data_IF_429045691798
#
_entry.id   IF_429045691798
#
_cell.length_a   1.000
_cell.length_b   1.000
_cell.length_c   1.000
_cell.angle_alpha   90.00
_cell.angle_beta   90.00
_cell.angle_gamma   90.00
#
_symmetry.space_group_name_H-M   'P 1'
#
loop_
_entity.id
_entity.type
_entity.pdbx_description
1 polymer ?
#
# COMPACT_ATOMS: atom_id res chain seq x y z
N UNK A 1 -5.36 13.76 -11.28
CA UNK A 1 -4.23 14.53 -11.14
C UNK A 1 -3.55 15.27 -10.00
N UNK A 2 -4.53 15.80 -9.05
CA UNK A 2 -3.03 16.01 -7.91
C UNK A 2 -2.68 15.26 -7.11
N UNK A 3 -3.06 13.87 -6.77
CA UNK A 3 -2.24 13.23 -5.95
C UNK A 3 -1.16 12.78 -6.96
N UNK A 4 -1.10 12.53 -8.25
CA UNK A 4 -0.15 11.94 -9.45
C UNK A 4 0.74 13.47 -9.17
N UNK A 5 0.60 14.67 -8.99
CA UNK A 5 1.50 15.69 -8.94
C UNK A 5 2.13 15.62 -7.95
N UNK A 6 1.42 15.19 -6.15
CA UNK A 6 1.62 15.38 -5.31
C UNK A 6 2.88 14.11 -5.33
N UNK A 7 2.83 13.20 -5.54
CA UNK A 7 3.99 11.98 -6.05
C UNK A 7 5.60 12.58 -6.50
N UNK A 8 5.02 13.54 -8.15
CA UNK A 8 5.87 13.85 -8.65
C UNK A 8 7.03 15.04 -7.98
N UNK A 9 6.21 16.19 -7.67
CA UNK A 9 6.82 16.78 -6.72
C UNK A 9 7.82 16.28 -5.25
N UNK A 10 6.93 15.41 -4.40
CA UNK A 10 8.05 14.51 -3.47
C UNK A 10 9.19 14.16 -4.01
N UNK A 11 9.23 13.56 -5.51
CA UNK A 11 10.21 13.24 -6.43
C UNK A 11 11.61 14.01 -6.69
N UNK A 12 10.99 15.41 -6.70
CA UNK A 12 11.54 16.55 -7.12
C UNK A 12 12.30 17.41 -5.75
N UNK A 13 11.66 16.99 -4.87
CA UNK A 13 12.07 17.37 -3.49
C UNK A 13 11.51 18.64 -3.09
N UNK A 14 10.55 19.17 -4.01
CA UNK A 14 9.72 20.38 -4.07
C UNK A 14 8.59 19.86 -3.02
N UNK A 15 8.98 20.26 -1.89
CA UNK A 15 8.29 19.36 -0.08
C UNK A 15 6.62 20.56 -0.78
N UNK A 16 6.81 21.76 -0.79
CA UNK A 16 5.92 22.78 -0.58
C UNK A 16 4.78 22.45 -1.61
N UNK A 17 5.24 22.39 -2.72
CA UNK A 17 4.23 21.69 -4.07
C UNK A 17 3.68 20.36 -4.18
N UNK A 18 4.10 19.51 -3.25
CA UNK A 18 3.99 18.21 -2.52
C UNK A 18 2.56 18.07 -1.99
N UNK A 19 2.96 18.98 -1.05
CA UNK A 19 1.85 19.32 0.18
C UNK A 19 0.77 20.32 0.04
N UNK A 20 0.92 21.44 -1.39
CA UNK A 20 -0.27 21.46 -1.87
C UNK A 20 -1.14 20.83 -2.85
N UNK A 21 -0.37 19.98 -3.83
CA UNK A 21 -1.24 19.28 -4.48
C UNK A 21 -1.50 18.10 -3.55
N UNK A 22 -0.99 17.29 -2.80
CA UNK A 22 -1.28 16.64 -2.00
C UNK A 22 -2.67 17.24 -1.02
N UNK A 23 -3.00 18.46 -0.68
CA UNK A 23 -4.03 18.50 0.19
C UNK A 23 -5.14 18.66 -0.45
N UNK A 24 -5.17 19.17 -2.13
CA UNK A 24 -6.14 19.37 -3.23
C UNK A 24 -6.86 18.00 -3.14
N UNK A 25 -5.52 16.53 -4.03
CA UNK A 25 -6.26 15.56 -3.43
C UNK A 25 -6.80 14.93 -2.48
N UNK A 26 -6.30 15.11 -0.89
CA UNK A 26 -7.27 14.75 0.03
C UNK A 26 -8.47 15.26 0.19
N UNK A 27 -8.77 16.77 -0.33
CA UNK A 27 -9.94 17.66 -0.17
C UNK A 27 -10.95 17.30 -0.98
N UNK A 28 -10.22 16.91 -2.08
CA UNK A 28 -11.47 15.67 -3.42
C UNK A 28 -11.82 14.18 -2.83
N UNK A 29 -11.23 13.95 -2.43
CA UNK A 29 -11.10 12.13 -1.94
C UNK A 29 -10.42 11.70 -0.57
N UNK A 30 -10.93 12.05 0.33
CA UNK A 30 -10.36 11.82 1.92
C UNK A 30 -10.15 10.42 2.54
N UNK A 31 -10.87 9.55 1.50
CA UNK A 31 -10.79 8.34 2.37
C UNK A 31 -9.55 7.44 1.87
N UNK A 32 -8.93 7.18 2.64
CA UNK A 32 -7.59 6.10 2.86
C UNK A 32 -8.12 4.59 2.67
N UNK A 33 -9.50 4.27 2.45
CA UNK A 33 -9.86 3.35 2.68
C UNK A 33 -10.34 2.51 3.64
N UNK A 34 -11.23 2.35 4.77
CA UNK A 34 -11.45 2.04 5.91
C UNK A 34 -11.36 0.64 6.13
N UNK A 35 -11.05 0.38 7.76
CA UNK A 35 -10.84 -1.06 8.31
C UNK A 35 -10.98 -1.89 7.67
N UNK A 36 -12.84 -1.61 7.53
CA UNK A 36 -13.28 -2.73 7.09
C UNK A 36 -13.30 -2.93 5.59
N UNK A 37 -13.23 -2.01 4.95
CA UNK A 37 -12.88 -2.27 3.37
C UNK A 37 -12.11 -2.43 2.55
N UNK A 38 -11.11 -2.27 3.67
CA UNK A 38 -9.13 -2.40 2.64
C UNK A 38 -9.07 -4.04 2.36
N UNK A 39 -9.71 -5.00 3.33
CA UNK A 39 -9.63 -6.19 2.78
C UNK A 39 -10.07 -6.56 1.36
N UNK A 40 -11.41 -5.76 1.15
CA UNK A 40 -12.32 -5.82 -0.50
C UNK A 40 -11.41 -4.95 -1.59
N UNK A 41 -11.04 -3.83 -1.04
CA UNK A 41 -10.12 -3.22 -1.97
C UNK A 41 -9.24 -4.42 -2.83
N UNK A 42 -8.63 -5.39 -1.81
CA UNK A 42 -7.49 -6.58 -2.73
C UNK A 42 -8.24 -7.32 -3.13
N UNK A 43 -9.66 -7.39 -2.62
CA UNK A 43 -10.12 -8.67 -3.16
C UNK A 43 -11.12 -8.64 -3.82
N UNK A 44 -11.92 -7.20 -4.22
CA UNK A 44 -13.29 -7.32 -4.70
C UNK A 44 -13.14 -6.01 -5.57
N UNK A 45 -14.59 -5.84 -6.06
CA UNK A 45 -14.85 -4.50 -7.31
C UNK A 45 -14.42 -2.92 -6.18
N UNK A 46 -14.44 -3.35 -4.49
CA UNK A 46 -14.40 -2.28 -3.55
C UNK A 46 -12.82 -0.98 -4.42
N UNK A 47 -13.38 -0.20 -4.48
CA UNK A 47 -12.66 1.40 -4.67
C UNK A 47 -12.29 2.13 -3.64
N UNK A 48 -12.92 1.82 -2.38
CA UNK A 48 -12.15 2.41 -1.21
C UNK A 48 -10.94 3.03 -1.05
N UNK A 49 -10.71 4.32 -0.84
CA UNK A 49 -9.16 4.66 -0.97
C UNK A 49 -8.91 4.74 -2.21
N UNK A 50 -9.23 4.30 -3.42
CA UNK A 50 -8.45 4.01 -4.68
C UNK A 50 -8.78 5.78 -5.51
N UNK A 51 -7.94 6.33 -5.92
CA UNK A 51 -7.79 6.97 -6.62
C UNK A 51 -7.83 7.24 -8.67
N UNK A 52 -7.32 6.11 -8.78
CA UNK A 52 -6.71 5.52 -9.91
C UNK A 52 -6.57 4.72 -10.03
N UNK A 53 -7.30 3.14 -11.24
CA UNK A 53 -6.97 2.33 -11.49
C UNK A 53 -6.94 1.82 -12.99
N UNK A 54 -6.20 0.89 -13.47
CA UNK A 54 -5.92 0.51 -14.86
C UNK A 54 -7.05 -0.76 -14.76
N UNK A 55 -8.12 -1.04 -15.61
CA UNK A 55 -8.81 -1.57 -15.61
C UNK A 55 -8.26 -3.03 -16.81
N UNK A 56 -8.12 -4.39 -16.48
CA UNK A 56 -7.96 -5.40 -16.90
C UNK A 56 -9.11 -6.17 -17.63
N UNK A 57 -8.76 -6.69 -18.66
CA UNK A 57 -9.81 -7.91 -19.23
C UNK A 57 -8.97 -8.87 -19.31
N UNK A 58 -10.00 -10.05 -19.77
CA UNK A 58 -9.77 -11.31 -20.18
C UNK A 58 -8.59 -11.62 -21.95
N UNK A 59 -8.90 -10.38 -22.43
CA UNK A 59 -8.27 -10.36 -23.61
C UNK A 59 -6.74 -9.91 -23.43
N UNK A 60 -6.52 -9.06 -22.23
CA UNK A 60 -5.67 -8.38 -21.75
C UNK A 60 -4.94 -8.74 -20.71
N UNK A 61 -4.87 -10.11 -20.31
CA UNK A 61 -4.63 -10.88 -19.01
C UNK A 61 -3.26 -10.82 -19.08
N UNK A 62 -2.82 -10.33 -17.68
CA UNK A 62 -1.07 -10.03 -17.35
C UNK A 62 -0.92 -11.13 -16.34
N UNK A 63 0.60 -11.55 -16.62
CA UNK A 63 0.96 -12.42 -15.54
C UNK A 63 1.19 -12.48 -14.27
N UNK A 64 0.94 -11.08 -13.88
CA UNK A 64 0.90 -10.13 -12.70
C UNK A 64 0.14 -11.53 -11.40
N UNK A 65 -0.45 -12.04 -11.57
CA UNK A 65 -1.09 -13.13 -10.81
C UNK A 65 -0.28 -13.87 -10.20
N UNK A 66 -0.07 -14.76 -11.78
CA UNK A 66 0.31 -16.28 -11.38
C UNK A 66 2.13 -15.63 -11.03
N UNK A 67 2.60 -15.07 -11.41
CA UNK A 67 4.02 -14.64 -10.57
C UNK A 67 4.11 -14.22 -8.74
N UNK A 68 3.30 -14.01 -8.70
CA UNK A 68 2.46 -13.94 -7.28
C UNK A 68 1.55 -14.97 -6.31
N UNK A 69 0.97 -15.56 -6.59
CA UNK A 69 0.25 -16.94 -6.45
C UNK A 69 -0.41 -17.35 -7.67
N UNK A 70 0.45 -18.80 -7.61
CA UNK A 70 0.54 -19.57 -8.70
C UNK A 70 -0.52 -20.48 -8.10
N UNK A 71 -1.24 -21.65 -9.12
CA UNK A 71 -2.19 -22.90 -8.45
C UNK A 71 -2.98 -22.49 -7.01
N UNK A 72 -3.35 -21.27 -6.94
CA UNK A 72 -5.06 -21.50 -6.11
C UNK A 72 -5.87 -22.62 -6.43
N UNK A 73 -5.66 -23.83 -6.05
CA UNK A 73 -6.57 -24.91 -6.08
C UNK A 73 -7.30 -24.98 -5.03
N UNK A 74 -8.84 -25.09 -4.98
CA UNK A 74 -10.09 -25.55 -3.66
C UNK A 74 -9.49 -26.29 -3.51
N UNK A 75 -8.70 -27.53 -3.59
CA UNK A 75 -8.25 -28.16 -2.58
C UNK A 75 -6.82 -28.49 -2.33
N UNK A 76 -6.57 -27.97 -1.07
CA UNK A 76 -5.62 -28.84 -0.20
C UNK A 76 -4.36 -27.46 -0.01
N UNK A 77 -4.19 -26.49 -1.11
CA UNK A 77 -3.10 -25.92 -0.42
C UNK A 77 -1.55 -25.51 -1.03
N UNK A 78 -1.46 -26.50 -2.04
CA UNK A 78 -0.43 -25.86 -2.83
C UNK A 78 -0.32 -25.11 -3.72
N UNK A 79 -0.03 -23.87 -3.10
CA UNK A 79 0.18 -22.11 -3.29
C UNK A 79 1.28 -21.90 -3.93
N UNK A 80 1.67 -22.27 -5.22
CA UNK A 80 3.25 -21.50 -6.19
C UNK A 80 3.36 -20.44 -5.96
N UNK A 81 4.40 -19.60 -5.45
CA UNK A 81 4.65 -18.30 -6.05
C UNK A 81 6.15 -17.98 -6.83
N UNK A 82 6.54 -17.16 -7.55
CA UNK A 82 7.73 -17.11 -8.18
C UNK A 82 8.35 -16.24 -6.76
N UNK A 83 7.51 -15.24 -6.50
CA UNK A 83 8.39 -14.15 -4.66
C UNK A 83 7.52 -14.97 -3.60
N UNK A 84 8.24 -14.57 -2.31
CA UNK A 84 7.83 -14.49 -1.27
C UNK A 84 8.33 -13.37 -0.98
N UNK A 85 7.43 -13.46 0.22
CA UNK A 85 7.50 -12.26 0.95
C UNK A 85 8.96 -11.96 1.95
N UNK A 86 10.10 -11.34 1.80
CA UNK A 86 11.12 -11.22 2.68
C UNK A 86 10.28 -11.39 4.23
N UNK A 87 11.64 -12.57 5.07
CA UNK A 87 10.97 -11.83 7.07
C UNK A 87 11.28 -10.37 6.98
N UNK A 88 12.29 -10.01 6.82
CA UNK A 88 12.59 -8.50 6.94
C UNK A 88 11.02 -7.60 6.80
N UNK A 89 10.19 -7.84 5.86
CA UNK A 89 8.93 -7.00 5.93
C UNK A 89 8.03 -7.95 6.75
N UNK A 90 7.87 -9.08 6.86
CA UNK A 90 6.77 -10.02 7.46
C UNK A 90 7.12 -9.57 9.09
N UNK A 91 7.95 -9.23 9.20
CA UNK A 91 8.18 -8.92 11.32
C UNK A 91 7.66 -7.04 11.40
N UNK A 92 7.65 -6.49 10.00
CA UNK A 92 6.91 -5.22 10.46
C UNK A 92 5.31 -5.45 10.61
N UNK A 93 4.70 -6.48 10.15
CA UNK A 93 3.30 -6.67 10.33
C UNK A 93 2.65 -6.80 11.88
N UNK A 94 2.38 -6.13 12.74
CA UNK A 94 1.59 -6.85 13.64
C UNK A 94 0.34 -7.62 13.39
N UNK A 95 0.02 -7.84 14.86
CA UNK A 95 -1.17 -9.02 14.07
C UNK A 95 -2.94 -8.57 13.85
N UNK A 96 -2.86 -7.17 14.64
CA UNK A 96 -3.92 -6.42 14.38
C UNK A 96 -3.73 -5.73 13.15
N UNK A 97 -2.74 -5.60 12.38
CA UNK A 97 -2.72 -5.09 11.07
C UNK A 97 -3.40 -5.66 9.61
N UNK A 98 -4.39 -4.84 9.08
CA UNK A 98 -5.39 -5.61 8.67
C UNK A 98 -4.48 -5.87 7.09
N UNK A 99 -3.46 -5.45 6.28
CA UNK A 99 -3.03 -5.30 5.48
C UNK A 99 -1.96 -6.47 5.51
N UNK A 100 -1.96 -7.28 6.68
CA UNK A 100 -1.08 -8.67 6.80
C UNK A 100 -1.71 -9.55 6.40
N UNK A 101 -3.29 -10.56 6.56
CA UNK A 101 -4.21 -10.81 5.63
C UNK A 101 -4.51 -10.37 4.52
N UNK A 102 -4.89 -8.97 4.32
CA UNK A 102 -5.04 -8.17 2.47
C UNK A 102 -3.87 -8.39 1.74
N UNK A 103 -2.36 -8.67 2.25
CA UNK A 103 -1.15 -8.79 1.46
C UNK A 103 -0.54 -10.24 1.13
N UNK A 104 -0.73 -11.05 2.31
CA UNK A 104 0.37 -11.90 2.48
C UNK A 104 -0.69 -13.16 3.04
N UNK A 105 -0.50 -14.20 2.31
CA UNK A 105 -1.02 -15.63 2.66
C UNK A 105 0.45 -16.78 3.00
N UNK A 106 -0.22 -17.24 4.15
CA UNK A 106 1.02 -18.64 4.49
C UNK A 106 0.21 -20.02 4.17
N UNK A 107 0.96 -19.99 3.22
CA UNK A 107 0.66 -21.65 3.28
C UNK A 107 1.76 -22.77 3.01
N UNK A 108 1.88 -23.63 2.70
CA UNK A 108 2.51 -25.51 2.31
C UNK A 108 3.31 -25.22 0.86
N UNK A 109 4.17 -24.94 0.35
CA UNK A 109 4.65 -26.01 -0.96
C UNK A 109 5.56 -26.78 -0.86
N UNK A 110 5.31 -27.88 -1.63
CA UNK A 110 6.50 -28.59 -1.21
C UNK A 110 6.93 -28.92 0.39
N UNK A 111 6.47 -28.97 1.35
CA UNK A 111 6.47 -29.69 2.38
C UNK A 111 7.16 -27.87 3.11
N UNK A 112 7.51 -27.24 2.44
CA UNK A 112 7.84 -25.58 3.39
C UNK A 112 6.81 -24.71 3.42
N UNK A 113 6.77 -24.33 4.62
CA UNK A 113 5.74 -23.14 4.73
C UNK A 113 6.56 -22.00 3.98
N UNK A 114 5.30 -21.22 3.20
CA UNK A 114 6.29 -20.03 2.47
C UNK A 114 4.69 -18.57 2.66
N UNK A 115 5.05 -17.68 2.56
CA UNK A 115 4.71 -16.52 2.36
C UNK A 115 4.52 -15.70 1.39
N UNK A 116 2.86 -15.85 0.63
CA UNK A 116 3.04 -15.37 -0.78
C UNK A 116 2.55 -13.71 -0.67
N UNK A 117 2.68 -13.44 -1.22
CA UNK A 117 1.87 -12.16 -1.99
C UNK A 117 0.42 -12.45 -2.41
N UNK A 118 -0.83 -12.24 -1.85
CA UNK A 118 -2.20 -12.21 -2.65
C UNK A 118 -2.97 -10.91 -2.72
N UNK A 119 -1.85 -9.89 -2.46
CA UNK A 119 -2.02 -8.64 -2.58
C UNK A 119 -2.91 -8.29 -4.34
N UNK A 120 -2.20 -9.15 -5.36
CA UNK A 120 -2.52 -8.93 -7.10
C UNK A 120 -2.80 -10.14 -7.36
N UNK A 121 -3.52 -10.98 -6.62
CA UNK A 121 -4.18 -12.54 -6.52
C UNK A 121 -5.40 -12.54 -7.12
N UNK A 122 -6.13 -11.67 -7.21
CA UNK A 122 -7.32 -11.75 -7.27
C UNK A 122 -7.97 -10.78 -8.02
N UNK A 123 -8.70 -11.38 -9.62
CA UNK A 123 -10.10 -10.12 -9.89
C UNK A 123 -11.25 -9.88 -9.38
N UNK A 124 -11.97 -8.80 -9.48
CA UNK A 124 -13.32 -8.63 -8.93
C UNK A 124 -14.30 -9.70 -9.78
N UNK A 125 -15.11 -10.10 -8.58
CA UNK A 125 -16.46 -10.13 -9.28
C UNK A 125 -16.36 -12.07 -9.25
N UNK A 126 -15.39 -12.83 -8.57
CA UNK A 126 -15.38 -14.40 -8.55
C UNK A 126 -14.94 -14.97 -9.48
N UNK A 127 -14.94 -14.13 -11.02
CA UNK A 127 -14.47 -14.94 -12.01
C UNK A 127 -12.66 -15.18 -11.63
N UNK A 128 -12.13 -16.10 -11.96
CA UNK A 128 -10.85 -16.48 -12.33
C UNK A 128 -10.93 -16.17 -13.86
N UNK A 129 -9.76 -15.79 -14.22
CA UNK A 129 -8.36 -16.18 -14.10
C UNK A 129 -7.31 -15.35 -13.11
N UNK A 130 -6.51 -15.58 -12.45
CA UNK A 130 -5.17 -15.53 -11.94
C UNK A 130 -4.85 -13.70 -12.49
N UNK A 131 -5.08 -13.73 -13.52
CA UNK A 131 -4.01 -13.26 -14.35
C UNK A 131 -5.02 -12.11 -14.82
N UNK A 132 -6.23 -11.37 -14.38
CA UNK A 132 -7.04 -10.31 -14.88
C UNK A 132 -6.97 -9.63 -13.56
N UNK A 133 -6.06 -8.60 -13.34
CA UNK A 133 -5.43 -8.16 -12.04
C UNK A 133 -5.84 -6.50 -12.56
N UNK A 134 -6.72 -6.02 -12.12
CA UNK A 134 -6.72 -4.88 -12.09
C UNK A 134 -5.55 -3.63 -11.01
N UNK A 135 -4.63 -2.80 -11.89
CA UNK A 135 -3.59 -1.85 -11.06
C UNK A 135 -4.24 -1.09 -10.34
N UNK A 136 -4.17 -1.08 -9.00
CA UNK A 136 -4.65 0.33 -7.95
C UNK A 136 -3.21 0.85 -8.52
N UNK A 137 -3.18 1.92 -9.15
CA UNK A 137 -1.75 2.85 -9.48
C UNK A 137 -1.75 4.04 -8.26
N UNK A 138 -2.71 4.47 -8.05
CA UNK A 138 -2.60 5.49 -7.30
C UNK A 138 -3.81 5.54 -6.29
N UNK A 139 -3.03 5.90 -4.70
CA UNK A 139 -3.83 5.49 -4.06
C UNK A 139 -4.36 6.99 -3.16
N UNK A 140 -5.49 7.05 -2.12
CA UNK A 140 -5.51 8.20 -1.29
C UNK A 140 -4.62 7.88 -0.31
N UNK A 141 -4.16 6.78 0.43
CA UNK A 141 -3.10 6.53 1.25
C UNK A 141 -1.41 6.71 1.15
N UNK A 142 -1.25 6.68 -0.38
CA UNK A 142 0.10 7.04 -0.68
C UNK A 142 0.06 8.96 -0.48
N UNK A 143 -1.04 9.38 -0.97
CA UNK A 143 -1.19 11.13 -1.03
C UNK A 143 -0.81 11.39 0.19
N UNK A 144 -1.52 10.92 1.65
CA UNK A 144 -1.40 11.01 2.84
C UNK A 144 0.60 10.56 3.37
N UNK A 145 0.92 9.84 2.69
CA UNK A 145 2.48 9.75 3.11
C UNK A 145 3.72 10.47 2.20
N UNK A 146 2.46 11.26 1.47
CA UNK A 146 3.49 12.09 0.80
C UNK A 146 3.30 13.07 1.32
N UNK A 147 2.71 13.56 1.46
CA UNK A 147 2.40 15.31 2.05
C UNK A 147 2.84 14.81 3.78
N UNK A 148 2.71 13.90 4.65
CA UNK A 148 3.20 13.79 5.74
C UNK A 148 4.99 13.67 5.45
N UNK A 149 5.52 12.66 4.87
CA UNK A 149 7.45 13.13 4.09
C UNK A 149 7.71 14.11 4.14
N UNK A 150 6.59 14.80 2.94
CA UNK A 150 7.19 16.30 2.75
C UNK A 150 6.97 17.51 3.94
N UNK A 151 6.14 17.32 4.79
CA UNK A 151 5.69 18.11 5.93
C UNK A 151 7.03 17.93 6.51
N UNK A 152 7.69 16.35 6.92
CA UNK A 152 9.00 16.11 8.02
C UNK A 152 10.14 16.98 6.87
N UNK A 153 10.30 16.53 5.66
CA UNK A 153 11.77 16.69 5.09
C UNK A 153 11.97 18.34 4.38
N UNK A 154 10.52 19.32 4.48
CA UNK A 154 10.98 20.66 4.13
C UNK A 154 11.79 21.47 5.25
N UNK A 155 12.07 22.88 5.05
CA UNK A 155 13.18 23.90 6.20
C UNK A 155 12.35 23.71 7.05
N UNK A 156 11.22 24.42 7.36
CA UNK A 156 10.23 24.45 8.31
C UNK A 156 8.87 23.24 8.66
N UNK A 157 9.71 22.19 9.51
CA UNK A 157 9.33 20.68 9.34
C UNK A 157 7.54 21.15 10.53
N UNK A 158 6.66 20.94 9.29
CA UNK A 158 5.23 20.67 10.14
C UNK A 158 4.77 18.99 10.43
N UNK A 159 5.52 19.14 11.69
CA UNK A 159 5.07 18.09 12.62
C UNK A 159 3.76 17.58 13.10
N UNK A 160 2.73 18.57 12.81
CA UNK A 160 1.74 18.53 13.01
C UNK A 160 0.67 18.10 12.08
N UNK A 161 0.86 18.44 11.17
CA UNK A 161 0.49 17.57 9.57
C UNK A 161 0.66 16.66 9.65
N UNK A 162 1.92 16.19 9.90
CA UNK A 162 2.48 14.68 9.76
C UNK A 162 1.94 14.10 10.54
N UNK A 163 1.42 13.92 11.79
CA UNK A 163 1.00 13.01 12.78
C UNK A 163 -0.19 13.14 12.35
N UNK A 164 -1.23 14.34 11.74
CA UNK A 164 -2.77 14.09 11.52
C UNK A 164 -2.66 13.15 10.40
N UNK A 165 -2.22 13.27 9.52
CA UNK A 165 -2.23 12.52 8.51
C UNK A 165 -1.61 10.55 8.80
N UNK A 166 -0.67 10.85 9.06
CA UNK A 166 0.01 9.09 9.78
C UNK A 166 -1.05 8.42 10.71
N UNK A 167 -1.60 9.56 11.91
CA UNK A 167 -3.00 9.04 12.75
C UNK A 167 -3.89 8.66 12.10
N UNK A 168 -4.30 9.13 10.74
CA UNK A 168 -5.53 8.88 10.29
C UNK A 168 -5.16 7.88 9.31
N UNK A 169 -4.18 7.53 9.33
CA UNK A 169 -3.64 6.50 7.97
C UNK A 169 -3.43 5.20 8.97
N UNK A 170 -2.93 5.39 10.16
CA UNK A 170 -2.79 4.56 11.07
C UNK A 170 -4.23 4.11 11.79
N UNK A 171 -5.26 4.37 12.00
CA UNK A 171 -6.57 4.25 12.01
C UNK A 171 -7.34 3.20 11.67
N UNK A 172 -6.84 3.61 10.38
CA UNK A 172 -7.90 2.52 8.90
C UNK A 172 -7.18 1.43 8.23
N UNK A 173 -5.96 1.04 9.45
CA UNK A 173 -4.74 -0.18 9.01
C UNK A 173 -5.03 -0.66 10.26
N UNK A 174 -5.07 -0.54 11.46
CA UNK A 174 -4.91 -1.05 12.49
C UNK A 174 -6.39 -1.47 13.61
N UNK A 175 -6.40 -2.32 14.06
CA UNK A 175 -7.59 -2.99 14.98
C UNK A 175 -7.70 -2.14 16.12
N UNK A 176 -8.73 -1.45 16.81
CA UNK A 176 -8.11 -1.00 18.33
C UNK A 176 -6.66 0.43 18.29
N UNK A 177 -6.63 1.16 17.26
CA UNK A 177 -5.82 1.77 16.99
C UNK A 177 -5.87 3.18 18.21
N UNK A 178 -4.71 3.80 18.92
CA UNK A 178 -5.25 4.86 19.49
C UNK A 178 -3.84 5.60 18.96
N UNK A 179 -4.29 7.34 18.71
CA UNK A 179 -3.29 8.13 18.12
C UNK A 179 -2.57 8.23 19.46
N UNK A 180 -1.10 8.56 18.59
CA UNK A 180 -0.32 8.89 19.20
C UNK A 180 0.90 10.11 18.52
N UNK A 181 1.17 10.77 19.46
CA UNK A 181 2.32 11.97 18.86
C UNK A 181 3.64 11.82 19.01
N UNK A 182 4.47 11.96 17.64
CA UNK A 182 5.75 11.31 17.93
C UNK A 182 6.67 12.71 17.40
N UNK A 183 7.43 12.89 17.67
CA UNK A 183 8.62 14.49 17.35
C UNK A 183 9.82 13.66 16.36
N UNK A 184 10.41 14.44 15.64
CA UNK A 184 11.97 14.72 15.19
C UNK A 184 12.07 13.50 14.12
N UNK A 185 13.12 12.30 14.40
CA UNK A 185 13.32 11.73 13.55
C UNK A 185 12.59 10.48 14.07
N UNK A 186 12.02 10.01 15.13
CA UNK A 186 10.88 9.33 15.21
C UNK A 186 9.48 9.02 14.37
N UNK A 187 9.19 10.50 14.32
CA UNK A 187 8.16 10.53 13.35
C UNK A 187 8.56 10.48 11.90
N UNK A 188 9.46 11.06 11.52
CA UNK A 188 9.87 10.48 10.09
C UNK A 188 9.96 9.46 9.80
N UNK A 189 10.85 8.12 10.99
CA UNK A 189 11.43 6.81 10.57
C UNK A 189 9.89 6.56 10.83
N UNK A 190 8.74 6.38 11.71
CA UNK A 190 7.60 5.75 11.50
C UNK A 190 6.59 6.06 10.40
N UNK A 191 6.64 7.12 9.56
CA UNK A 191 6.50 8.06 8.12
C UNK A 191 6.67 6.79 7.11
N UNK A 192 8.22 6.49 7.10
CA UNK A 192 8.49 5.67 6.12
C UNK A 192 8.47 4.48 6.63
N UNK A 193 8.51 3.65 7.94
CA UNK A 193 7.89 2.39 7.98
C UNK A 193 6.43 2.31 7.64
N UNK A 194 5.57 3.18 7.79
CA UNK A 194 3.72 2.88 7.58
C UNK A 194 3.90 3.46 5.62
N UNK A 195 4.89 3.55 4.99
CA UNK A 195 5.24 4.02 3.29
C UNK A 195 5.70 2.39 2.63
N UNK A 196 6.30 2.04 3.82
CA UNK A 196 7.17 0.65 3.08
C UNK A 196 5.78 -0.67 3.62
N UNK A 197 4.80 -0.73 4.64
CA UNK A 197 4.28 -1.05 4.54
C UNK A 197 2.86 -1.31 4.30
N UNK A 198 2.60 -0.08 3.63
CA UNK A 198 1.39 0.64 2.77
C UNK A 198 1.59 0.25 1.32
N UNK A 199 2.56 0.59 0.96
CA UNK A 199 2.79 0.40 -0.49
C UNK A 199 3.98 -0.85 -1.01
N UNK A 200 3.68 -1.96 -0.06
CA UNK A 200 4.43 -2.97 -0.26
C UNK A 200 3.48 -3.86 -1.50
N UNK A 201 4.83 -3.77 -2.60
CA UNK A 201 4.24 -4.83 -3.59
C UNK A 201 3.64 -3.85 -4.72
N UNK A 202 3.73 -2.86 -4.31
CA UNK A 202 3.19 -1.39 -5.59
C UNK A 202 5.01 -1.24 -5.80
N UNK A 203 5.69 -1.35 -6.15
CA UNK A 203 7.15 -1.09 -6.33
C UNK A 203 7.65 0.27 -6.29
N UNK A 204 7.14 0.71 -4.80
CA UNK A 204 7.67 2.40 -4.30
C UNK A 204 8.67 1.75 -3.67
N UNK A 205 9.36 0.72 -3.12
CA UNK A 205 10.43 0.48 -2.11
C UNK A 205 12.15 1.45 -3.21
N UNK A 206 11.68 0.76 -4.24
CA UNK A 206 12.91 0.72 -5.50
C UNK A 206 13.03 2.22 -5.44
N UNK A 207 11.81 3.08 -6.04
CA UNK A 207 11.58 4.45 -6.11
C UNK A 207 12.18 5.29 -4.78
N UNK A 208 11.89 4.64 -3.90
CA UNK A 208 11.99 5.53 -2.11
C UNK A 208 13.45 5.56 -2.07
N UNK A 209 14.51 4.28 -2.35
CA UNK A 209 15.44 4.37 -2.20
C UNK A 209 16.21 5.31 -3.14
N UNK A 210 15.99 5.12 -4.53
CA UNK A 210 16.36 5.91 -5.37
C UNK A 210 16.25 7.46 -5.21
N UNK A 211 15.32 8.00 -4.97
CA UNK A 211 15.40 9.59 -4.38
C UNK A 211 15.77 9.72 -3.14
N UNK A 212 16.08 8.91 -2.08
CA UNK A 212 16.64 9.00 -1.12
C UNK A 212 18.26 8.72 -1.00
N UNK A 213 18.71 8.53 -2.12
CA UNK A 213 19.91 8.00 -2.28
C UNK A 213 20.35 6.83 -1.01
N UNK A 214 20.00 6.02 -1.71
CA UNK A 214 20.27 5.04 -0.86
C UNK A 214 20.07 3.31 -1.05
#
# INVERSE_FOLDING_TARGET
IYGLLSRVYLYKGDYDKCIQYGNLAIAGSPSVGSLTNFPAVWSSNNTDGVLFKVLNSTQEAVTVGVAYQQGATTTGGNIRSEYVVPKSLMDLYTANDVRKSAYIRTSVYQGLQRNHVVKWAYNTGGETPLNVVEVKYLRTAEVYLNVAEAALRKPTKDEALANQLLNTLKASRYSGYVSTTLTGQALLDEVMKQRRLELAFENDRFYTFKRLGL
#
